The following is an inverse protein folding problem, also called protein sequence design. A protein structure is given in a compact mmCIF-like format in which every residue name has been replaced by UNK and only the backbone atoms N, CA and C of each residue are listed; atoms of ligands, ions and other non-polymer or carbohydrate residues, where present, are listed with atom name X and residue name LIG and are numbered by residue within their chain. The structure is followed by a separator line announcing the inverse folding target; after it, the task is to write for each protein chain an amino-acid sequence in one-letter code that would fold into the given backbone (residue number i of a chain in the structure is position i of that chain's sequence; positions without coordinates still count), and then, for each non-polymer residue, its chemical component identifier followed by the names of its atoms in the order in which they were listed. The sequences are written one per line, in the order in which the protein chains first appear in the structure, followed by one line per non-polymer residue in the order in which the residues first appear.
data_IF_719659155080
#
_entry.id   IF_719659155080
#
_cell.length_a   1.000
_cell.length_b   1.000
_cell.length_c   1.000
_cell.angle_alpha   90.00
_cell.angle_beta   90.00
_cell.angle_gamma   90.00
#
_symmetry.space_group_name_H-M   'P 1'
#
loop_
_entity.id
_entity.type
_entity.pdbx_description
1 polymer ?
#
# COMPACT_ATOMS: atom_id res chain seq x y z
N UNK A 1 -28.62 39.21 25.20
CA UNK A 1 -27.03 37.75 25.54
C UNK A 1 -28.40 36.50 24.95
N UNK A 2 -28.28 36.52 23.54
CA UNK A 2 -28.70 35.27 23.00
C UNK A 2 -27.72 33.88 23.09
N UNK A 3 -28.27 33.17 23.88
CA UNK A 3 -27.47 31.58 24.18
C UNK A 3 -27.82 30.94 22.60
N UNK A 4 -26.57 30.59 22.64
CA UNK A 4 -25.80 29.74 21.30
C UNK A 4 -26.71 28.02 21.55
N UNK A 5 -27.23 27.72 20.77
CA UNK A 5 -27.55 26.02 21.13
C UNK A 5 -27.15 25.80 20.33
N UNK A 6 -26.01 24.63 20.72
CA UNK A 6 -25.23 23.66 20.41
C UNK A 6 -26.13 22.51 20.57
N UNK A 7 -26.47 22.38 19.06
CA UNK A 7 -26.93 21.35 18.08
C UNK A 7 -26.11 20.23 18.90
N UNK A 8 -26.46 18.48 20.21
CA UNK A 8 -26.01 17.65 20.14
C UNK A 8 -26.48 16.80 19.34
N UNK A 9 -26.60 17.02 18.30
CA UNK A 9 -26.78 16.00 17.06
C UNK A 9 -25.36 15.55 16.40
N UNK A 10 -24.17 16.29 16.69
CA UNK A 10 -23.46 16.21 15.44
C UNK A 10 -22.19 15.63 16.12
N UNK A 11 -22.07 15.04 17.40
CA UNK A 11 -20.82 14.88 17.99
C UNK A 11 -21.16 13.36 17.79
N UNK A 12 -19.80 12.98 17.58
CA UNK A 12 -19.91 10.96 17.53
C UNK A 12 -19.51 10.72 19.10
N UNK A 13 -20.82 9.60 19.44
CA UNK A 13 -21.01 9.40 20.36
C UNK A 13 -20.09 8.27 21.15
N UNK A 14 -19.00 8.14 20.15
CA UNK A 14 -17.60 7.27 20.86
C UNK A 14 -16.48 8.07 19.88
N UNK A 15 -16.11 9.09 21.20
CA UNK A 15 -14.82 10.06 20.92
C UNK A 15 -13.50 9.11 20.50
N UNK A 16 -13.35 7.61 20.61
CA UNK A 16 -11.92 7.18 20.56
C UNK A 16 -11.44 6.58 19.17
N UNK A 17 -13.20 6.66 17.99
CA UNK A 17 -12.79 5.94 16.77
C UNK A 17 -11.66 6.89 15.91
N UNK A 18 -11.02 7.86 16.15
CA UNK A 18 -9.77 8.73 15.99
C UNK A 18 -9.20 8.24 16.04
N UNK A 19 -8.49 7.35 17.47
CA UNK A 19 -7.53 6.88 17.94
C UNK A 19 -7.67 5.48 17.15
N UNK A 20 -8.64 4.59 17.11
CA UNK A 20 -8.86 3.06 16.45
C UNK A 20 -8.22 3.26 15.04
N UNK A 21 -8.99 4.14 14.55
CA UNK A 21 -8.45 4.26 12.81
C UNK A 21 -7.04 4.44 12.55
N UNK A 22 -6.32 5.30 13.37
CA UNK A 22 -4.85 6.10 13.79
C UNK A 22 -3.95 4.90 14.01
N UNK A 23 -4.33 4.15 14.88
CA UNK A 23 -3.59 2.71 15.39
C UNK A 23 -3.78 1.79 14.09
N UNK A 24 -4.34 1.25 13.44
CA UNK A 24 -4.77 0.11 12.21
C UNK A 24 -3.91 1.01 11.29
N UNK A 25 -3.67 2.29 11.07
CA UNK A 25 -3.29 2.76 9.80
C UNK A 25 -1.93 3.12 9.53
N UNK A 26 -1.27 2.94 11.24
CA UNK A 26 -0.40 3.77 11.88
C UNK A 26 0.89 3.04 11.36
N UNK A 27 1.73 1.78 10.69
CA UNK A 27 2.29 1.49 10.08
C UNK A 27 2.54 1.56 8.61
N UNK A 28 1.28 1.66 7.91
CA UNK A 28 0.88 1.91 6.49
C UNK A 28 0.92 3.20 5.82
N UNK A 29 0.74 3.87 7.11
CA UNK A 29 0.74 5.42 7.04
C UNK A 29 2.69 5.79 6.84
N UNK A 30 3.30 4.98 7.79
CA UNK A 30 4.52 5.39 7.67
C UNK A 30 5.62 4.99 6.67
N UNK A 31 5.19 3.68 6.27
CA UNK A 31 5.89 3.39 5.04
C UNK A 31 5.22 3.96 3.48
N UNK A 32 3.71 4.37 3.41
CA UNK A 32 3.51 5.23 2.56
C UNK A 32 4.41 6.73 2.73
N UNK A 33 4.44 7.80 3.71
CA UNK A 33 5.05 8.48 4.40
C UNK A 33 6.89 8.82 3.57
N UNK A 34 7.52 7.48 3.57
CA UNK A 34 8.58 7.08 3.22
C UNK A 34 8.79 7.66 2.30
N UNK A 35 7.65 7.10 1.26
CA UNK A 35 7.73 6.74 -0.38
C UNK A 35 7.10 8.41 -0.67
N UNK A 36 7.01 9.33 0.14
CA UNK A 36 6.01 10.41 -0.16
C UNK A 36 4.43 10.27 -0.95
N UNK A 37 3.78 8.68 -0.65
CA UNK A 37 2.70 8.76 -0.98
C UNK A 37 1.40 8.93 -0.63
N UNK A 38 1.76 9.40 0.63
CA UNK A 38 0.62 9.24 1.71
C UNK A 38 0.12 10.32 1.45
N UNK A 39 -1.56 10.51 1.74
CA UNK A 39 -2.25 11.72 1.44
C UNK A 39 -1.49 13.09 2.72
N UNK A 40 -0.79 13.42 2.70
CA UNK A 40 -0.05 14.61 3.44
C UNK A 40 -0.40 15.97 2.46
N UNK A 41 -1.49 16.75 3.21
CA UNK A 41 -1.34 17.80 2.69
C UNK A 41 -0.54 19.09 2.67
N UNK A 42 0.55 18.74 2.01
CA UNK A 42 1.39 19.79 1.12
C UNK A 42 0.92 20.81 0.36
N UNK A 43 0.87 22.17 0.89
CA UNK A 43 0.13 23.27 0.05
C UNK A 43 1.44 24.11 -0.46
N UNK A 44 0.78 24.71 -1.61
CA UNK A 44 1.77 25.53 -2.30
C UNK A 44 3.00 24.54 -2.98
N UNK A 45 4.24 25.47 -3.42
CA UNK A 45 4.87 24.60 -4.17
C UNK A 45 5.62 23.41 -3.48
N UNK A 46 5.30 22.67 -2.07
CA UNK A 46 5.61 21.75 -1.58
C UNK A 46 4.99 20.78 -1.97
N UNK A 47 3.62 20.96 -3.55
CA UNK A 47 3.06 19.58 -3.97
C UNK A 47 4.02 19.04 -5.22
N UNK A 48 5.10 19.50 -5.45
CA UNK A 48 6.13 19.45 -7.06
C UNK A 48 7.28 18.36 -6.06
N UNK A 49 7.62 19.00 -4.55
CA UNK A 49 8.75 18.15 -4.58
C UNK A 49 8.64 17.00 -4.03
N UNK A 50 7.39 16.04 -3.71
CA UNK A 50 6.82 14.80 -3.95
C UNK A 50 7.79 14.26 -5.56
N UNK A 51 6.90 14.81 -6.34
CA UNK A 51 6.86 14.63 -7.60
C UNK A 51 8.45 14.34 -8.25
N UNK A 52 8.94 15.33 -8.14
CA UNK A 52 10.14 15.81 -8.71
C UNK A 52 11.56 14.90 -8.01
N UNK A 53 11.03 14.07 -6.45
CA UNK A 53 11.61 13.27 -5.95
C UNK A 53 11.58 11.82 -6.08
N UNK A 54 10.39 12.02 -6.53
CA UNK A 54 9.95 10.43 -7.44
C UNK A 54 10.39 10.17 -8.63
N UNK A 55 10.78 11.39 -9.41
CA UNK A 55 10.97 11.21 -10.66
C UNK A 55 12.48 11.16 -10.95
N UNK A 56 13.07 11.61 -9.96
CA UNK A 56 14.31 11.27 -9.71
C UNK A 56 15.02 10.18 -9.29
N UNK A 57 14.58 9.81 -8.18
CA UNK A 57 14.57 8.43 -7.71
C UNK A 57 14.51 7.07 -9.06
N UNK A 58 12.88 7.33 -9.64
CA UNK A 58 13.16 6.51 -10.84
C UNK A 58 14.15 6.57 -11.86
N UNK A 59 14.73 7.64 -12.12
CA UNK A 59 15.50 7.94 -13.00
C UNK A 59 17.02 7.52 -12.64
N UNK A 60 17.41 7.71 -11.34
CA UNK A 60 19.22 7.00 -11.15
C UNK A 60 18.61 5.30 -10.84
N UNK A 61 17.24 4.75 -10.69
CA UNK A 61 17.12 3.30 -10.73
C UNK A 61 17.15 2.65 -11.81
N UNK A 62 16.75 3.80 -13.01
CA UNK A 62 16.69 3.06 -14.77
C UNK A 62 17.86 3.01 -14.94
N UNK A 63 18.97 4.08 -14.78
CA UNK A 63 20.05 4.08 -14.77
C UNK A 63 20.89 2.98 -14.17
N UNK A 64 20.78 2.50 -13.45
CA UNK A 64 21.69 1.36 -12.76
C UNK A 64 21.01 0.13 -13.65
N UNK A 65 20.35 0.26 -13.57
CA UNK A 65 19.47 -0.79 -14.70
C UNK A 65 19.85 -1.18 -15.67
N UNK A 66 20.27 -0.08 -16.31
CA UNK A 66 20.56 0.11 -18.24
C UNK A 66 21.97 -0.96 -17.77
N UNK A 67 22.85 -0.10 -16.74
CA UNK A 67 24.40 -0.96 -16.63
C UNK A 67 24.24 -1.90 -16.29
N UNK A 68 23.56 -2.76 -15.22
CA UNK A 68 23.01 -4.13 -15.23
C UNK A 68 22.87 -4.63 -16.30
N UNK A 69 21.51 -4.46 -17.53
CA UNK A 69 21.53 -4.85 -18.46
C UNK A 69 23.07 -5.41 -19.58
N UNK A 70 23.27 -4.04 -19.76
CA UNK A 70 24.64 -3.81 -20.38
C UNK A 70 26.02 -4.79 -19.62
N UNK A 71 25.85 -4.93 -18.37
CA UNK A 71 26.91 -5.50 -18.24
C UNK A 71 26.62 -7.29 -18.44
N UNK A 72 25.26 -7.93 -18.41
CA UNK A 72 24.95 -9.05 -18.82
C UNK A 72 24.68 -9.60 -20.25
N UNK A 73 24.65 -8.09 -21.22
CA UNK A 73 24.59 -8.42 -22.55
C UNK A 73 26.32 -8.55 -22.84
N UNK A 74 26.97 -8.05 -22.31
CA UNK A 74 28.46 -8.03 -22.88
C UNK A 74 29.76 -8.01 -21.91
N UNK A 75 29.40 -8.36 -20.49
CA UNK A 75 30.85 -9.33 -19.77
C UNK A 75 30.34 -10.35 -19.17
N UNK A 76 29.08 -10.49 -18.71
CA UNK A 76 28.66 -11.88 -18.00
C UNK A 76 28.57 -12.60 -19.16
N UNK A 77 30.00 -13.80 -18.51
CA UNK A 77 29.73 -15.34 -19.75
C UNK A 77 29.03 -16.25 -18.62
N UNK A 78 28.61 -16.01 -18.06
CA UNK A 78 28.08 -17.31 -16.93
C UNK A 78 26.41 -17.38 -16.90
N UNK A 79 25.81 -18.39 -17.74
CA UNK A 79 24.28 -18.80 -17.87
C UNK A 79 23.85 -18.43 -17.05
N UNK A 80 24.35 -19.43 -15.61
CA UNK A 80 23.32 -19.12 -14.58
C UNK A 80 23.76 -17.82 -13.51
N UNK A 81 24.65 -17.16 -13.39
CA UNK A 81 24.71 -15.86 -13.01
C UNK A 81 23.48 -14.77 -13.94
N UNK A 82 23.99 -14.30 -14.94
CA UNK A 82 22.60 -13.66 -16.24
C UNK A 82 20.96 -14.33 -15.70
N UNK A 83 21.02 -15.72 -15.77
CA UNK A 83 19.68 -16.05 -15.45
C UNK A 83 19.07 -15.42 -14.04
N UNK A 84 19.77 -15.25 -12.66
CA UNK A 84 19.93 -14.75 -11.53
C UNK A 84 19.49 -13.29 -11.69
N UNK A 85 20.31 -12.40 -12.31
CA UNK A 85 20.34 -10.87 -12.37
C UNK A 85 19.57 -10.61 -13.34
N UNK A 86 18.84 -11.45 -14.17
CA UNK A 86 17.49 -10.85 -15.25
C UNK A 86 16.11 -11.20 -14.19
N UNK A 87 16.29 -12.17 -13.41
CA UNK A 87 15.47 -12.02 -12.12
C UNK A 87 15.16 -10.85 -11.61
N UNK A 88 16.97 -10.63 -11.13
CA UNK A 88 16.67 -9.11 -10.63
C UNK A 88 16.18 -7.97 -11.18
N UNK A 89 16.21 -7.91 -12.08
CA UNK A 89 15.68 -6.66 -13.28
C UNK A 89 14.40 -6.72 -13.84
N UNK A 90 13.94 -8.12 -13.94
CA UNK A 90 12.38 -8.56 -14.23
C UNK A 90 11.68 -7.74 -12.41
N UNK A 91 12.51 -7.99 -11.51
CA UNK A 91 12.27 -7.45 -10.63
C UNK A 91 11.66 -6.01 -9.88
N UNK A 92 12.93 -5.59 -10.04
CA UNK A 92 12.89 -4.20 -10.59
C UNK A 92 12.20 -3.04 -11.48
N UNK A 93 11.93 -4.01 -12.69
CA UNK A 93 10.55 -3.24 -13.58
C UNK A 93 9.87 -3.42 -13.02
N UNK A 94 9.30 -4.36 -12.28
CA UNK A 94 7.72 -4.71 -11.59
C UNK A 94 7.71 -3.25 -10.66
N UNK A 95 8.88 -3.45 -9.37
CA UNK A 95 8.47 -2.79 -8.90
C UNK A 95 8.81 -0.85 -9.32
N UNK A 96 9.35 -0.84 -10.36
CA UNK A 96 8.97 0.83 -10.50
C UNK A 96 7.72 0.47 -11.12
N UNK A 97 6.87 0.09 -12.11
CA UNK A 97 5.63 0.00 -12.16
C UNK A 97 4.88 0.14 -11.44
N UNK A 98 5.12 -0.82 -10.30
CA UNK A 98 4.30 -0.38 -8.77
C UNK A 98 4.38 0.92 -8.59
N UNK A 99 5.73 1.54 -8.49
CA UNK A 99 5.57 2.52 -8.08
C UNK A 99 4.82 4.01 -8.86
N UNK A 100 5.15 3.60 -10.01
CA UNK A 100 4.39 4.73 -11.14
C UNK A 100 2.38 4.62 -11.14
N UNK A 101 2.49 3.43 -10.73
CA UNK A 101 1.01 3.34 -10.48
C UNK A 101 0.33 3.72 -9.27
N UNK A 102 1.15 3.38 -8.32
CA UNK A 102 0.89 4.12 -6.92
C UNK A 102 0.86 5.79 -6.88
N UNK A 103 1.71 6.36 -7.59
CA UNK A 103 1.95 7.72 -8.23
C UNK A 103 0.80 8.03 -8.80
N UNK A 104 0.60 7.04 -10.23
CA UNK A 104 -0.63 7.93 -11.03
C UNK A 104 -2.37 7.94 -9.84
N UNK A 105 -2.33 6.29 -9.45
CA UNK A 105 -3.58 6.66 -8.39
C UNK A 105 -3.44 7.28 -6.73
N UNK A 106 -2.49 8.13 -6.70
CA UNK A 106 -2.75 8.97 -5.19
C UNK A 106 -3.75 9.41 -5.09
N UNK A 107 -3.90 10.29 -5.89
CA UNK A 107 -5.59 10.99 -5.34
C UNK A 107 -6.83 9.87 -5.47
N UNK A 108 -6.89 8.77 -6.61
CA UNK A 108 -7.97 7.88 -5.55
C UNK A 108 -7.39 7.06 -4.30
N UNK A 109 -6.67 6.86 -4.10
CA UNK A 109 -5.60 6.29 -2.82
C UNK A 109 -6.20 7.01 -1.81
N UNK A 110 -5.82 8.72 -1.75
CA UNK A 110 -6.24 9.27 -1.05
C UNK A 110 -7.60 9.42 -0.37
N UNK A 111 -8.82 9.42 -1.60
CA UNK A 111 -10.41 9.36 -1.60
C UNK A 111 -10.55 8.11 -1.01
N UNK A 112 -10.11 7.14 -1.35
CA UNK A 112 -10.30 5.71 -0.34
C UNK A 112 -9.72 5.99 0.94
N UNK A 113 -8.77 6.19 1.44
CA UNK A 113 -8.70 6.60 2.74
C UNK A 113 -10.13 7.30 3.52
N UNK A 114 -9.62 8.73 2.75
CA UNK A 114 -10.84 9.42 3.22
C UNK A 114 -11.86 8.95 3.48
N UNK A 115 -12.81 8.27 2.67
CA UNK A 115 -13.70 7.54 2.43
C UNK A 115 -13.85 6.70 3.93
N UNK A 116 -12.61 5.76 3.83
CA UNK A 116 -12.60 4.70 5.01
C UNK A 116 -12.78 5.57 6.20
N UNK A 117 -12.31 6.89 6.31
CA UNK A 117 -12.23 7.54 7.53
C UNK A 117 -13.91 7.78 7.95
N UNK A 118 -14.85 7.90 7.01
CA UNK A 118 -15.94 8.43 7.21
C UNK A 118 -16.99 7.12 7.45
N UNK A 119 -16.27 5.95 6.83
CA UNK A 119 -16.85 4.83 7.32
C UNK A 119 -16.84 4.49 8.79
N UNK A 120 -15.76 4.80 9.20
CA UNK A 120 -15.41 4.49 10.76
C UNK A 120 -16.02 5.87 11.78
N UNK A 121 -15.85 6.57 11.05
CA UNK A 121 -16.67 7.79 11.79
C UNK A 121 -18.34 7.14 11.77
N UNK A 122 -18.77 6.94 10.68
CA UNK A 122 -20.30 6.39 10.49
C UNK A 122 -20.68 5.32 11.42
N UNK A 123 -19.85 4.20 11.58
CA UNK A 123 -19.94 2.95 12.27
C UNK A 123 -19.73 3.96 13.98
N UNK A 124 -19.27 4.85 13.86
CA UNK A 124 -19.14 5.05 15.81
C UNK A 124 -20.16 5.87 15.78
N UNK A 125 -21.09 6.55 14.89
CA UNK A 125 -22.50 7.64 15.25
C UNK A 125 -23.54 6.53 15.29
N UNK A 126 -23.63 5.56 14.89
CA UNK A 126 -24.94 4.88 13.98
C UNK A 126 -24.88 3.67 15.44
N UNK A 127 -24.11 3.88 16.42
CA UNK A 127 -24.14 2.48 17.40
C UNK A 127 -25.35 2.65 18.42
N UNK A 128 -26.23 1.57 18.39
CA UNK A 128 -26.46 1.07 19.52
C UNK A 128 -25.95 0.44 19.96
N UNK A 129 -24.98 -0.61 19.68
CA UNK A 129 -23.57 -1.81 19.94
C UNK A 129 -22.54 -1.49 19.78
N UNK A 130 -21.66 -1.66 21.02
CA UNK A 130 -20.15 -1.85 20.75
C UNK A 130 -19.53 -2.90 19.92
N UNK A 131 -20.81 -4.24 19.51
CA UNK A 131 -20.07 -4.95 18.76
C UNK A 131 -19.89 -4.55 17.71
N UNK A 132 -19.99 -3.61 16.91
CA UNK A 132 -19.80 -3.30 15.34
C UNK A 132 -18.55 -2.69 15.67
N UNK A 133 -18.13 -1.69 16.27
CA UNK A 133 -16.91 -1.75 16.68
C UNK A 133 -16.00 -2.14 16.79
N UNK A 134 -15.94 -3.39 17.37
CA UNK A 134 -15.35 -4.70 18.07
C UNK A 134 -15.29 -4.98 16.78
N UNK A 135 -15.96 -5.66 15.63
CA UNK A 135 -15.39 -5.96 14.63
C UNK A 135 -14.87 -5.75 13.75
N UNK A 136 -14.74 -4.26 13.41
CA UNK A 136 -14.33 -3.09 12.52
C UNK A 136 -12.58 -3.34 13.30
N UNK A 137 -12.63 -2.99 14.20
CA UNK A 137 -11.56 -3.20 15.03
C UNK A 137 -10.87 -4.85 15.09
N UNK A 138 -11.41 -5.66 14.91
CA UNK A 138 -10.93 -6.82 15.24
C UNK A 138 -10.07 -6.87 12.92
N UNK A 139 -10.87 -6.26 12.14
CA UNK A 139 -10.35 -6.82 10.68
C UNK A 139 -9.41 -5.70 10.64
N UNK A 140 -9.27 -4.07 11.20
CA UNK A 140 -7.98 -3.81 11.09
C UNK A 140 -6.99 -4.18 12.18
N UNK A 141 -7.45 -4.94 12.57
CA UNK A 141 -5.93 -5.40 12.93
C UNK A 141 -4.91 -6.79 12.23
N UNK A 142 -6.04 -7.12 11.68
CA UNK A 142 -5.77 -8.36 10.37
C UNK A 142 -4.99 -7.40 9.62
N UNK A 143 -5.65 -6.14 9.23
CA UNK A 143 -5.03 -5.40 8.54
C UNK A 143 -3.62 -5.05 8.82
N UNK A 144 -3.54 -4.44 9.87
CA UNK A 144 -2.30 -4.07 10.02
C UNK A 144 -0.93 -5.22 10.19
N UNK A 145 -1.45 -6.10 11.42
CA UNK A 145 -1.00 -7.50 11.33
C UNK A 145 -0.32 -7.55 9.95
N UNK A 146 -0.92 -8.44 8.56
CA UNK A 146 -1.07 -8.51 7.45
C UNK A 146 0.41 -6.94 6.60
N UNK A 147 -0.09 -5.80 6.72
CA UNK A 147 0.93 -4.99 6.49
C UNK A 147 2.58 -5.13 7.57
N UNK A 148 2.76 -5.45 8.52
CA UNK A 148 3.60 -5.61 9.46
C UNK A 148 4.29 -6.76 8.85
N UNK A 149 3.49 -8.10 8.21
CA UNK A 149 4.46 -9.29 8.40
C UNK A 149 4.90 -9.17 6.91
N UNK A 150 4.02 -8.40 5.84
CA UNK A 150 4.57 -8.17 4.39
C UNK A 150 5.75 -7.06 4.84
N UNK A 151 5.12 -6.07 5.13
CA UNK A 151 7.21 -5.57 5.52
C UNK A 151 8.16 -6.12 5.78
N UNK A 152 8.38 -6.86 6.77
CA UNK A 152 9.40 -7.63 7.89
C UNK A 152 9.79 -8.32 6.46
N UNK A 153 8.76 -9.13 6.08
CA UNK A 153 9.01 -10.24 4.82
C UNK A 153 9.75 -10.00 3.88
N UNK A 154 9.41 -8.81 3.06
CA UNK A 154 10.32 -7.91 2.17
C UNK A 154 12.12 -7.30 2.37
N UNK A 155 11.90 -6.68 3.65
CA UNK A 155 12.72 -6.15 4.13
C UNK A 155 13.69 -7.09 4.76
N UNK A 156 13.51 -8.46 5.37
CA UNK A 156 14.35 -9.16 5.88
C UNK A 156 15.27 -10.23 4.74
N UNK A 157 14.17 -10.10 3.54
CA UNK A 157 14.42 -11.01 1.91
C UNK A 157 15.63 -10.52 1.42
N UNK A 158 15.35 -9.06 1.51
CA UNK A 158 16.25 -8.36 0.84
C UNK A 158 18.12 -8.24 1.73
N UNK A 159 17.73 -8.08 2.52
CA UNK A 159 18.95 -8.01 3.68
C UNK A 159 19.85 -9.57 3.65
N UNK A 160 19.07 -10.53 3.79
CA UNK A 160 19.17 -11.72 3.49
C UNK A 160 20.34 -11.95 2.16
N UNK A 161 19.39 -11.48 1.36
CA UNK A 161 19.72 -11.55 -0.31
C UNK A 161 21.34 -10.43 -0.25
N UNK A 162 21.52 -9.59 0.14
CA UNK A 162 22.39 -8.52 0.18
C UNK A 162 23.51 -9.03 0.64
N UNK A 163 23.26 -9.92 2.03
CA UNK A 163 24.29 -10.31 2.89
C UNK A 163 24.93 -11.42 2.33
N UNK A 164 24.10 -12.33 1.47
CA UNK A 164 24.41 -13.41 1.16
C UNK A 164 25.80 -13.17 -0.13
N UNK A 165 25.22 -12.17 -1.47
CA UNK A 165 25.88 -11.73 -1.87
C UNK A 165 27.08 -11.52 -1.48
N UNK A 166 27.59 -10.60 -1.00
CA UNK A 166 28.41 -10.27 -0.06
C UNK A 166 29.31 -11.02 1.08
N UNK A 167 29.37 -11.97 1.39
CA UNK A 167 29.73 -12.24 2.27
C UNK A 167 30.25 -13.92 1.83
N UNK A 168 29.18 -15.31 1.42
CA UNK A 168 29.24 -15.95 0.55
C UNK A 168 29.30 -16.32 -0.85
N UNK A 169 29.67 -15.32 -1.73
CA UNK A 169 30.27 -15.61 -2.74
C UNK A 169 31.07 -14.34 -2.70
N UNK A 170 31.30 -13.50 -2.16
CA UNK A 170 32.46 -12.84 -1.91
C UNK A 170 33.18 -12.15 -2.72
N UNK A 171 34.16 -11.20 -2.94
CA UNK A 171 35.07 -11.10 -4.05
C UNK A 171 35.97 -11.92 -4.74
N UNK A 172 35.99 -12.23 -6.07
CA UNK A 172 36.71 -13.12 -6.90
C UNK A 172 37.82 -12.35 -7.33
N UNK A 173 39.02 -12.88 -7.99
CA UNK A 173 39.98 -12.50 -8.28
C UNK A 173 40.52 -12.75 -9.48
N UNK A 174 40.33 -11.57 -10.51
CA UNK A 174 40.47 -11.61 -11.95
C UNK A 174 41.43 -12.00 -12.62
N UNK A 175 41.35 -11.57 -13.77
CA UNK A 175 42.51 -12.61 -14.80
C UNK A 175 43.97 -11.70 -14.39
N UNK A 176 43.86 -10.39 -14.15
CA UNK A 176 44.79 -9.49 -13.59
C UNK A 176 45.03 -8.87 -12.11
N UNK A 177 44.83 -10.24 -11.80
CA UNK A 177 45.32 -10.20 -10.16
C UNK A 177 44.30 -9.30 -9.33
N UNK A 178 43.26 -9.00 -9.27
CA UNK A 178 42.65 -7.73 -9.03
C UNK A 178 41.55 -8.60 -8.07
N UNK A 179 41.21 -7.93 -7.23
CA UNK A 179 40.17 -8.33 -6.53
C UNK A 179 39.11 -7.34 -6.59
N UNK A 180 38.17 -8.21 -7.74
CA UNK A 180 36.44 -7.58 -7.72
C UNK A 180 35.64 -7.70 -6.51
N UNK A 181 35.43 -6.23 -6.09
CA UNK A 181 33.94 -6.23 -4.99
C UNK A 181 33.13 -6.64 -5.37
N UNK A 182 32.05 -7.42 -5.34
CA UNK A 182 30.81 -7.62 -5.60
C UNK A 182 29.60 -6.26 -5.71
N UNK A 183 29.31 -5.74 -6.56
CA UNK A 183 27.71 -4.94 -6.42
C UNK A 183 26.53 -5.65 -6.27
N UNK A 184 25.52 -5.62 -5.89
CA UNK A 184 24.05 -5.54 -5.35
C UNK A 184 23.60 -5.80 -7.23
N UNK A 185 24.00 -4.97 -7.81
CA UNK A 185 24.02 -4.72 -9.28
C UNK A 185 25.15 -4.71 -9.87
N UNK A 186 25.25 -5.43 -10.78
CA UNK A 186 26.86 -5.53 -11.42
C UNK A 186 26.45 -4.11 -13.00
N UNK A 187 27.55 -3.31 -12.31
CA UNK A 187 27.85 -2.34 -13.12
C UNK A 187 28.66 -2.36 -14.32
N UNK A 188 28.12 -2.22 -15.82
CA UNK A 188 29.33 -1.98 -16.86
C UNK A 188 30.82 -1.18 -16.99
N UNK A 189 31.33 -2.20 -17.39
CA UNK A 189 32.80 -1.39 -16.87
C UNK A 189 33.34 -0.51 -17.98
N UNK A 190 33.05 -0.89 -19.13
CA UNK A 190 33.29 0.42 -20.21
C UNK A 190 32.76 2.05 -20.47
N UNK A 191 31.73 1.85 -18.79
CA UNK A 191 31.62 3.45 -18.64
C UNK A 191 32.54 3.93 -17.84
N UNK A 192 32.55 3.51 -16.81
CA UNK A 192 33.70 3.70 -15.54
C UNK A 192 34.46 2.89 -14.92
N UNK A 193 35.19 2.69 -14.12
CA UNK A 193 35.78 1.78 -13.09
C UNK A 193 35.51 2.00 -11.92
N UNK A 194 34.29 1.02 -11.47
CA UNK A 194 33.77 0.95 -10.61
C UNK A 194 34.43 0.50 -9.08
N UNK A 195 35.36 -0.27 -9.65
CA UNK A 195 36.17 -1.10 -8.47
C UNK A 195 36.97 0.05 -7.89
N UNK A 196 37.54 0.77 -8.50
CA UNK A 196 38.31 2.04 -7.80
C UNK A 196 37.48 2.80 -6.12
N UNK A 197 37.72 3.11 -5.45
CA UNK A 197 37.94 3.77 -4.31
C UNK A 197 37.46 5.55 -4.88
N UNK A 198 36.64 6.10 -4.35
CA UNK A 198 35.86 5.92 -3.33
C UNK A 198 34.72 5.54 -4.43
N UNK A 199 34.12 5.24 -5.64
CA UNK A 199 33.19 5.15 -6.34
C UNK A 199 31.94 3.92 -6.29
N UNK A 200 33.00 2.84 -5.53
CA UNK A 200 32.78 1.88 -5.10
C UNK A 200 31.61 1.44 -4.43
N UNK A 201 32.21 2.61 -3.04
CA UNK A 201 31.36 2.76 -2.20
C UNK A 201 30.10 3.36 -2.19
N UNK A 202 30.45 4.11 -3.11
CA UNK A 202 28.83 5.45 -3.40
C UNK A 202 28.34 4.62 -3.86
N UNK A 203 28.56 3.52 -5.32
CA UNK A 203 27.64 3.37 -6.09
C UNK A 203 27.23 1.72 -5.25
N UNK A 204 27.39 1.34 -4.47
CA UNK A 204 27.04 0.35 -3.25
C UNK A 204 26.36 1.14 -2.47
N UNK A 205 26.08 1.97 -2.12
CA UNK A 205 25.17 2.69 -1.26
C UNK A 205 24.14 3.32 -2.01
N UNK A 206 24.56 3.63 -3.13
CA UNK A 206 23.13 3.97 -3.97
C UNK A 206 22.43 2.73 -4.67
N UNK A 207 22.85 1.94 -5.00
CA UNK A 207 22.24 0.53 -5.32
C UNK A 207 21.41 0.39 -3.92
N UNK A 208 21.57 0.10 -2.62
CA UNK A 208 21.29 -0.33 -1.54
C UNK A 208 19.89 0.60 -1.36
N UNK A 209 20.19 1.67 -1.24
CA UNK A 209 19.21 2.47 -0.85
C UNK A 209 17.92 3.16 -2.24
N UNK A 210 18.46 2.54 -3.80
CA UNK A 210 17.51 1.78 -4.67
C UNK A 210 16.67 1.11 -4.00
N UNK A 211 17.30 0.05 -4.05
CA UNK A 211 16.24 -1.52 -3.13
C UNK A 211 15.45 -1.39 -1.66
N UNK A 212 16.19 -0.83 -1.21
CA UNK A 212 15.68 -0.36 -0.06
C UNK A 212 14.29 0.04 -0.52
N UNK A 213 14.44 1.17 -1.37
CA UNK A 213 13.29 1.92 -1.73
C UNK A 213 11.82 1.09 -2.41
N UNK A 214 12.09 0.19 -3.43
CA UNK A 214 11.58 -0.44 -4.13
C UNK A 214 10.72 -1.61 -3.29
N UNK A 215 12.04 -2.30 -1.85
CA UNK A 215 11.00 -3.02 -1.37
C UNK A 215 10.08 -2.21 -0.29
N UNK A 216 9.89 -1.03 -0.03
CA UNK A 216 9.41 -0.15 0.44
C UNK A 216 7.85 -0.07 -0.37
N UNK A 217 8.06 0.52 -1.52
CA UNK A 217 6.77 0.20 -2.35
C UNK A 217 6.25 -0.55 -2.80
N UNK A 218 7.15 -1.38 -2.61
CA UNK A 218 5.98 -3.43 -2.80
C UNK A 218 5.41 -3.82 -1.10
N UNK A 219 5.72 -3.18 -0.32
CA UNK A 219 5.73 -3.25 1.09
C UNK A 219 4.21 -2.17 1.22
N UNK A 220 4.22 -1.00 0.78
CA UNK A 220 3.03 -0.25 0.41
C UNK A 220 2.37 -0.86 -0.50
N UNK A 221 2.43 -1.49 -1.50
CA UNK A 221 1.52 -2.26 -2.38
C UNK A 221 0.08 -3.15 -1.49
N UNK A 222 1.06 -3.91 -0.87
CA UNK A 222 0.86 -5.18 -0.02
C UNK A 222 -0.18 -4.37 1.21
N UNK A 223 0.27 -3.81 1.49
CA UNK A 223 -0.35 -2.52 2.84
C UNK A 223 -1.93 -2.47 2.81
N UNK A 224 -1.41 -1.89 1.46
CA UNK A 224 -3.22 -0.63 0.95
C UNK A 224 -3.76 -2.06 0.51
N UNK A 225 -3.61 -3.00 -0.24
CA UNK A 225 -4.18 -4.08 -0.62
C UNK A 225 -4.89 -4.55 0.43
N UNK A 226 -3.89 -5.01 1.85
CA UNK A 226 -4.61 -5.70 2.86
C UNK A 226 -5.68 -4.66 3.76
N UNK A 227 -5.14 -3.23 3.94
CA UNK A 227 -6.21 -2.46 4.19
C UNK A 227 -7.21 -2.24 3.91
N UNK A 228 -7.44 -2.22 2.58
CA UNK A 228 -8.99 -2.14 1.71
C UNK A 228 -9.43 -3.27 2.31
N UNK A 229 -8.96 -4.52 1.75
CA UNK A 229 -9.29 -5.70 1.93
C UNK A 229 -10.06 -5.94 3.12
N UNK A 230 -9.16 -5.84 4.11
CA UNK A 230 -9.96 -6.26 5.55
C UNK A 230 -10.75 -5.07 6.24
N UNK A 231 -10.72 -3.63 5.48
CA UNK A 231 -11.82 -3.06 5.90
C UNK A 231 -13.26 -3.54 5.35
N UNK A 232 -13.17 -3.73 3.93
CA UNK A 232 -13.95 -4.31 3.18
C UNK A 232 -14.94 -5.09 3.77
N UNK A 233 -14.26 -6.59 3.95
CA UNK A 233 -14.57 -7.68 4.80
C UNK A 233 -15.11 -7.10 6.50
N UNK A 234 -14.61 -6.36 6.96
CA UNK A 234 -15.47 -5.47 8.48
C UNK A 234 -16.73 -4.77 8.13
N UNK A 235 -16.61 -4.37 7.00
CA UNK A 235 -18.08 -3.79 6.40
C UNK A 235 -19.35 -4.87 6.15
N UNK A 236 -18.86 -5.57 5.55
CA UNK A 236 -19.59 -6.83 4.99
C UNK A 236 -20.33 -7.59 6.19
N UNK A 237 -19.29 -7.91 7.27
CA UNK A 237 -19.59 -8.73 8.28
C UNK A 237 -20.23 -7.93 9.55
N UNK A 238 -20.29 -6.42 9.51
CA UNK A 238 -21.25 -5.17 10.45
C UNK A 238 -22.48 -5.60 9.99
N UNK A 239 -22.77 -5.26 8.40
CA UNK A 239 -24.11 -5.41 7.62
C UNK A 239 -24.44 -6.84 7.99
N UNK A 240 -23.81 -7.86 7.96
CA UNK A 240 -24.34 -9.82 8.20
C UNK A 240 -25.03 -9.30 9.38
N UNK A 241 -23.80 -8.64 10.94
CA UNK A 241 -24.56 -8.74 12.36
C UNK A 241 -25.96 -8.48 12.16
N UNK A 242 -26.05 -6.49 11.73
CA UNK A 242 -27.18 -6.18 11.95
C UNK A 242 -28.52 -6.76 10.88
N UNK A 243 -28.20 -7.35 9.62
CA UNK A 243 -29.44 -8.15 9.21
C UNK A 243 -29.78 -9.43 10.06
N UNK A 244 -28.38 -10.15 10.87
CA UNK A 244 -29.48 -10.91 11.69
C UNK A 244 -29.86 -10.72 12.85
N UNK A 245 -29.29 -9.58 13.41
CA UNK A 245 -30.04 -8.92 14.58
C UNK A 245 -31.35 -7.93 14.46
N UNK A 246 -31.97 -8.06 12.94
CA UNK A 246 -33.15 -7.59 12.38
C UNK A 246 -34.00 -9.09 12.57
N UNK A 247 -33.67 -10.17 12.10
CA UNK A 247 -34.15 -11.52 11.34
C UNK A 247 -34.54 -12.04 13.13
N UNK A 248 -33.93 -12.04 14.34
CA UNK A 248 -33.96 -12.46 15.40
C UNK A 248 -35.14 -11.65 15.58
N UNK A 249 -36.06 -12.83 16.09
CA UNK A 249 -37.35 -12.63 16.53
C UNK A 249 -37.53 -12.18 17.99
N UNK A 250 -36.46 -11.57 18.69
CA UNK A 250 -36.59 -11.06 20.67
C UNK A 250 -37.14 -9.71 20.14
N UNK A 251 -36.73 -9.07 19.05
CA UNK A 251 -37.41 -7.37 18.77
C UNK A 251 -38.55 -7.62 17.95
N UNK A 252 -39.50 -8.60 18.12
CA UNK A 252 -40.44 -8.87 16.92
C UNK A 252 -41.81 -8.03 18.23
N UNK A 253 -41.16 -7.69 19.36
CA UNK A 253 -42.45 -7.64 20.44
C UNK A 253 -42.76 -5.82 20.20
N UNK A 254 -41.72 -5.46 19.58
CA UNK A 254 -42.70 -3.68 19.59
C UNK A 254 -42.97 -3.31 18.22
N UNK A 255 -43.65 -3.53 18.36
CA UNK A 255 -44.57 -2.81 17.30
C UNK A 255 -44.19 -1.56 16.06
N UNK A 256 -43.61 -2.51 15.23
CA UNK A 256 -42.92 -1.59 13.98
C UNK A 256 -42.41 -2.59 12.56
N UNK A 257 -43.60 -3.18 11.60
CA UNK A 257 -43.75 -3.76 10.52
C UNK A 257 -42.19 -4.29 9.88
N UNK A 258 -41.46 -5.65 10.35
CA UNK A 258 -40.77 -5.83 9.87
C UNK A 258 -40.26 -5.59 8.34
N UNK A 259 -41.33 -6.01 7.97
CA UNK A 259 -41.61 -6.07 6.73
C UNK A 259 -41.22 -4.33 6.00
N UNK A 260 -41.87 -3.38 6.81
CA UNK A 260 -40.62 -1.47 6.55
C UNK A 260 -39.71 -1.44 6.51
N UNK A 261 -39.52 -1.70 7.30
CA UNK A 261 -37.64 -1.88 7.78
C UNK A 261 -36.47 -2.60 7.12
N UNK A 262 -37.19 -3.78 6.57
CA UNK A 262 -36.16 -4.82 5.32
C UNK A 262 -36.47 -3.74 4.04
N UNK A 263 -37.84 -3.16 3.95
CA UNK A 263 -38.05 -2.39 2.96
C UNK A 263 -37.43 -1.31 2.60
N UNK A 264 -37.01 -0.82 3.66
CA UNK A 264 -36.07 0.76 4.15
C UNK A 264 -34.49 0.18 3.87
N UNK A 265 -34.23 -0.58 4.00
CA UNK A 265 -32.64 -1.45 4.36
C UNK A 265 -33.05 -1.57 2.49
N UNK A 266 -33.31 -2.51 2.17
CA UNK A 266 -33.26 -2.88 0.75
C UNK A 266 -34.14 -1.60 -0.28
N UNK A 267 -34.92 -1.18 -0.02
CA UNK A 267 -34.77 0.35 -0.53
C UNK A 267 -33.17 0.99 -0.27
N UNK A 268 -32.77 1.29 0.95
CA UNK A 268 -31.49 2.07 0.81
C UNK A 268 -30.62 1.34 0.32
N UNK A 269 -30.32 -0.03 -0.25
CA UNK A 269 -29.37 -0.81 -0.98
C UNK A 269 -29.85 -0.93 -2.20
N UNK A 270 -31.32 -0.43 -2.61
CA UNK A 270 -31.59 -0.79 -3.90
C UNK A 270 -31.55 0.83 -4.10
N UNK A 271 -31.24 2.24 -3.50
CA UNK A 271 -31.40 3.73 -3.82
C UNK A 271 -29.98 3.38 -4.13
N UNK A 272 -28.90 3.03 -3.19
CA UNK A 272 -27.31 3.43 -3.22
C UNK A 272 -27.73 2.57 -4.60
N UNK A 273 -28.25 1.49 -5.40
CA UNK A 273 -28.14 1.01 -6.67
C UNK A 273 -28.67 1.75 -7.96
N UNK A 274 -29.97 2.47 -7.49
CA UNK A 274 -30.51 3.47 -8.47
C UNK A 274 -29.83 4.32 -8.41
N UNK A 275 -29.34 4.98 -7.91
CA UNK A 275 -28.67 6.19 -7.82
C UNK A 275 -27.18 5.71 -8.68
N UNK A 276 -26.70 4.35 -8.73
CA UNK A 276 -26.00 3.70 -10.02
C UNK A 276 -26.15 4.02 -11.18
N UNK A 277 -27.68 4.36 -11.69
CA UNK A 277 -27.66 3.50 -12.41
C UNK A 277 -28.62 4.70 -13.61
N UNK A 278 -29.34 5.79 -12.78
CA UNK A 278 -29.84 7.09 -13.18
C UNK A 278 -28.62 8.50 -12.75
N UNK A 279 -27.46 9.11 -14.08
CA UNK A 279 -27.20 10.37 -13.82
C UNK A 279 -26.03 10.27 -12.56
N UNK A 280 -24.52 10.14 -13.48
CA UNK A 280 -23.29 10.75 -13.42
C UNK A 280 -22.30 11.02 -12.14
N UNK A 281 -21.89 9.46 -11.75
CA UNK A 281 -21.10 9.68 -11.11
C UNK A 281 -20.43 8.03 -11.40
N UNK A 282 -19.62 7.82 -12.67
CA UNK A 282 -18.41 6.83 -12.64
C UNK A 282 -17.77 7.10 -11.60
N UNK A 283 -17.60 5.68 -11.11
CA UNK A 283 -16.42 4.95 -10.28
C UNK A 283 -16.42 4.85 -9.17
N UNK A 284 -17.55 4.22 -8.38
CA UNK A 284 -17.40 3.31 -7.25
C UNK A 284 -17.62 1.75 -6.94
N UNK A 285 -18.09 1.16 -7.93
CA UNK A 285 -18.33 -0.06 -7.79
C UNK A 285 -16.62 -0.79 -9.03
N UNK A 286 -15.79 0.37 -9.40
CA UNK A 286 -14.74 0.34 -10.06
C UNK A 286 -13.50 0.08 -8.42
N UNK A 287 -14.17 0.42 -7.73
CA UNK A 287 -13.19 0.31 -6.32
C UNK A 287 -12.45 -1.45 -6.37
N UNK A 288 -13.80 -2.04 -5.67
CA UNK A 288 -13.47 -3.08 -5.54
C UNK A 288 -13.07 -3.90 -6.41
N UNK A 289 -13.53 -4.29 -7.66
CA UNK A 289 -13.57 -4.51 -8.81
C UNK A 289 -12.48 -3.85 -9.62
N UNK A 290 -11.74 -3.65 -8.98
CA UNK A 290 -10.09 -2.71 -9.63
C UNK A 290 -8.92 -2.61 -8.93
N UNK A 291 -9.39 -2.58 -7.80
CA UNK A 291 -8.80 -3.08 -6.41
C UNK A 291 -8.46 -4.88 -6.34
N UNK A 292 -9.50 -5.43 -6.24
CA UNK A 292 -9.32 -6.92 -7.04
C UNK A 292 -8.80 -7.31 -7.99
N UNK A 293 -8.85 -6.57 -9.21
CA UNK A 293 -8.15 -6.42 -10.35
C UNK A 293 -6.28 -6.59 -10.75
N UNK A 294 -6.54 -5.27 -9.29
CA UNK A 294 -5.41 -4.94 -9.40
C UNK A 294 -4.18 -5.47 -8.26
N UNK A 295 -4.93 -6.24 -7.70
CA UNK A 295 -4.07 -7.35 -6.69
C UNK A 295 -3.91 -9.01 -7.66
N UNK A 296 -5.19 -9.26 -8.05
CA UNK A 296 -4.75 -10.44 -8.97
C UNK A 296 -3.58 -10.12 -10.38
N UNK A 297 -4.08 -9.27 -10.71
CA UNK A 297 -2.86 -8.91 -11.92
C UNK A 297 -1.08 -8.09 -11.77
N UNK A 298 -1.39 -8.21 -10.00
CA UNK A 298 0.04 -7.93 -9.41
C UNK A 298 0.56 -9.12 -9.01
N UNK A 299 -0.11 -10.34 -8.85
CA UNK A 299 0.47 -11.76 -8.44
C UNK A 299 0.53 -12.39 -9.43
N UNK A 300 0.24 -11.98 -10.65
CA UNK A 300 0.35 -12.85 -11.86
C UNK A 300 1.54 -12.52 -12.49
#
# INVERSE_FOLDING_TARGET
MHPSIRNHADQPRNPNYKKDIAYVTKYLKWILNSIGIWPAVLKGVGKFLPKITIGLSNLVVLFIEVQCVLHILLEEKDPFLRMRLLGLICYTLISLLKYSALTIRKSKIKYCIEQMYADWKQVSKQVEFERDRTLMLKYGKIGRNLTIYSAVFMYSGNMCYITIMQYAIGSHVDENNRTIKMLVYPTYSGLFDVQKTPIYEIVYVLQCMCTFMLNTVTASCCGLAALFATHACGQIDVIMSQLNDLTDEKFSKKNCNPNARLREIVQHHIRILKYKRQGKVNHCPSLIKTISRAIVDSLR
#
